data_IF_983217661821
#
_entry.id   IF_983217661821
#
_cell.length_a   1.000
_cell.length_b   1.000
_cell.length_c   1.000
_cell.angle_alpha   90.00
_cell.angle_beta   90.00
_cell.angle_gamma   90.00
#
_symmetry.space_group_name_H-M   'P 1'
#
loop_
_entity.id
_entity.type
_entity.pdbx_description
1 polymer ?
#
# COMPACT_ATOMS: atom_id res chain seq x y z
N UNK A 1 -12.94 2.81 5.80
CA UNK A 1 -12.66 3.79 7.01
C UNK A 1 -11.46 4.46 6.89
N UNK A 2 -10.19 4.05 6.63
CA UNK A 2 -9.01 4.86 6.63
C UNK A 2 -9.17 6.27 5.72
N UNK A 3 -9.48 6.04 4.83
CA UNK A 3 -10.10 7.51 4.07
C UNK A 3 -11.17 8.40 4.74
N UNK A 4 -11.96 7.86 5.48
CA UNK A 4 -13.10 8.99 6.14
C UNK A 4 -12.22 9.30 7.39
N UNK A 5 -11.75 8.28 8.14
CA UNK A 5 -11.05 8.83 9.61
C UNK A 5 -9.83 9.81 9.28
N UNK A 6 -9.01 9.52 8.47
CA UNK A 6 -7.44 9.80 8.39
C UNK A 6 -7.58 10.36 6.61
N UNK A 7 -8.08 10.84 6.30
CA UNK A 7 -7.69 11.40 4.67
C UNK A 7 -6.63 11.55 4.70
N UNK A 8 -5.42 12.91 4.90
CA UNK A 8 -4.92 13.60 4.63
C UNK A 8 -3.61 12.34 4.95
N UNK A 9 -4.02 10.73 5.75
CA UNK A 9 -2.80 10.24 6.00
C UNK A 9 -2.82 8.75 4.93
N UNK A 10 -4.33 8.81 4.37
CA UNK A 10 -5.07 7.65 3.44
C UNK A 10 -4.62 8.23 1.82
N UNK A 11 -4.73 9.33 1.69
CA UNK A 11 -4.01 10.05 0.06
C UNK A 11 -3.19 9.75 -0.64
N UNK A 12 -1.63 9.74 0.55
CA UNK A 12 -0.47 9.82 0.14
C UNK A 12 -0.02 8.16 -0.27
N UNK A 13 -0.62 7.29 0.49
CA UNK A 13 -0.61 5.60 0.45
C UNK A 13 -0.11 5.02 -0.88
N UNK A 14 -0.60 6.06 -2.09
CA UNK A 14 -0.41 5.80 -3.47
C UNK A 14 1.37 5.68 -3.67
N UNK A 15 1.62 6.45 -3.17
CA UNK A 15 3.37 6.84 -2.90
C UNK A 15 4.00 5.35 -2.32
N UNK A 16 3.59 4.30 -1.30
CA UNK A 16 3.70 3.38 -0.51
C UNK A 16 4.04 2.37 -1.70
N UNK A 17 5.78 1.52 -1.76
CA UNK A 17 6.38 0.36 -1.78
C UNK A 17 7.51 0.59 -3.04
N UNK A 18 8.20 0.05 -3.68
CA UNK A 18 9.18 -0.06 -4.77
C UNK A 18 8.97 0.86 -5.70
N UNK A 19 7.85 1.21 -6.31
CA UNK A 19 7.44 1.97 -7.79
C UNK A 19 7.89 3.52 -7.56
N UNK A 20 7.59 4.01 -6.79
CA UNK A 20 7.73 5.30 -6.21
C UNK A 20 9.21 6.06 -6.26
N UNK A 21 9.98 4.94 -5.54
CA UNK A 21 11.22 5.38 -5.75
C UNK A 21 11.98 5.02 -7.19
N UNK A 22 11.60 4.32 -7.34
CA UNK A 22 12.30 3.19 -8.80
C UNK A 22 11.98 4.71 -9.59
N UNK A 23 11.06 5.01 -10.10
CA UNK A 23 10.79 6.08 -11.55
C UNK A 23 11.62 7.28 -10.48
N UNK A 24 11.59 7.68 -9.75
CA UNK A 24 12.52 9.13 -8.70
C UNK A 24 13.40 9.00 -9.34
N UNK A 25 14.43 7.82 -8.84
CA UNK A 25 15.67 7.24 -9.34
C UNK A 25 15.89 7.54 -10.97
N UNK A 26 15.24 6.54 -11.63
CA UNK A 26 15.69 6.58 -12.73
C UNK A 26 15.58 8.35 -14.11
N UNK A 27 14.33 9.15 -13.32
CA UNK A 27 14.38 10.33 -13.70
C UNK A 27 15.41 10.98 -13.19
N UNK A 28 16.08 11.00 -12.53
CA UNK A 28 17.83 11.62 -12.01
C UNK A 28 18.66 10.95 -12.21
N UNK A 29 18.33 9.72 -12.77
CA UNK A 29 19.30 9.04 -13.65
C UNK A 29 20.04 9.97 -14.40
N UNK A 30 19.01 9.52 -15.92
CA UNK A 30 18.64 10.53 -17.01
C UNK A 30 19.27 11.60 -17.16
N UNK A 31 18.72 12.70 -15.81
CA UNK A 31 19.06 13.73 -15.99
C UNK A 31 20.94 14.11 -15.11
N UNK A 32 21.46 13.25 -14.97
CA UNK A 32 22.84 13.06 -14.41
C UNK A 32 23.58 12.41 -15.16
N UNK A 33 22.87 11.68 -15.88
CA UNK A 33 23.90 10.83 -16.91
C UNK A 33 24.37 9.48 -16.45
N UNK A 34 23.50 8.69 -15.31
CA UNK A 34 24.06 7.54 -14.90
C UNK A 34 23.38 6.46 -15.63
N UNK A 35 23.89 5.14 -15.80
CA UNK A 35 23.48 4.42 -16.65
C UNK A 35 21.97 3.73 -15.53
N UNK A 36 20.74 3.86 -16.15
CA UNK A 36 19.97 3.74 -16.06
C UNK A 36 19.50 1.84 -15.65
N UNK A 37 19.92 1.10 -16.05
CA UNK A 37 20.06 -0.20 -15.15
C UNK A 37 20.60 -0.89 -14.09
N UNK A 38 22.33 0.56 -13.90
CA UNK A 38 22.52 0.20 -12.67
C UNK A 38 21.75 0.21 -11.47
N UNK A 39 21.23 1.71 -12.11
CA UNK A 39 20.35 2.44 -10.85
C UNK A 39 18.96 1.68 -10.70
N UNK A 40 18.29 1.24 -11.82
CA UNK A 40 17.09 0.76 -11.31
C UNK A 40 17.49 -0.47 -10.53
N UNK A 41 18.87 -0.93 -10.41
CA UNK A 41 19.39 -2.76 -9.63
C UNK A 41 19.40 -2.02 -8.57
N UNK A 42 20.49 -0.97 -8.60
CA UNK A 42 20.37 -0.86 -6.96
C UNK A 42 19.07 -0.43 -5.95
N UNK A 43 18.60 0.45 -6.66
CA UNK A 43 16.95 1.02 -5.90
C UNK A 43 16.02 -0.17 -5.94
N UNK A 44 16.40 -1.14 -6.47
CA UNK A 44 15.32 -2.81 -6.54
C UNK A 44 16.32 -3.77 -5.07
N UNK A 45 17.63 -3.35 -5.16
CA UNK A 45 18.03 -4.23 -4.09
C UNK A 45 18.42 -3.26 -2.85
N UNK A 46 17.92 -1.85 -2.55
CA UNK A 46 17.71 -1.37 -1.65
C UNK A 46 16.09 -1.83 -1.20
N UNK A 47 15.16 -1.79 -2.14
CA UNK A 47 13.71 -2.19 -1.55
C UNK A 47 13.24 -3.41 -0.80
N UNK A 48 14.32 -4.47 -2.07
CA UNK A 48 14.03 -5.90 -1.37
C UNK A 48 14.76 -6.80 -0.53
N UNK A 49 16.17 -6.38 -0.61
CA UNK A 49 16.99 -6.67 0.07
C UNK A 49 17.29 -7.00 1.70
N UNK A 50 16.44 -5.87 2.77
CA UNK A 50 15.96 -5.84 3.55
C UNK A 50 14.94 -7.04 3.82
N UNK A 51 14.37 -7.07 3.00
CA UNK A 51 12.63 -8.21 3.34
C UNK A 51 13.46 -9.62 3.81
N UNK A 52 14.02 -10.13 2.88
CA UNK A 52 15.26 -10.99 2.25
C UNK A 52 16.23 -11.16 3.58
N UNK A 53 16.61 -10.39 3.98
CA UNK A 53 17.26 -10.00 5.15
C UNK A 53 17.03 -10.38 6.56
N UNK A 54 15.75 -9.69 6.61
CA UNK A 54 14.75 -10.11 7.81
C UNK A 54 14.34 -11.21 7.74
N UNK A 55 13.61 -12.30 6.68
CA UNK A 55 13.69 -13.59 6.79
C UNK A 55 14.37 -14.52 6.30
N UNK A 56 15.80 -14.07 6.37
CA UNK A 56 17.29 -15.11 6.58
C UNK A 56 16.84 -14.70 8.11
N UNK A 57 17.13 -13.86 9.22
CA UNK A 57 17.76 -13.55 10.31
C UNK A 57 16.49 -14.22 11.32
N UNK A 58 15.11 -14.62 10.70
CA UNK A 58 14.14 -15.06 11.29
C UNK A 58 14.14 -16.45 10.93
N UNK A 59 15.10 -17.21 10.48
CA UNK A 59 15.00 -18.40 9.85
C UNK A 59 13.55 -18.67 8.99
N UNK A 60 12.71 -17.83 8.43
CA UNK A 60 11.96 -17.38 7.24
C UNK A 60 12.32 -18.67 6.20
N UNK A 61 11.24 -19.37 5.38
CA UNK A 61 11.75 -19.42 3.99
C UNK A 61 11.83 -19.00 3.55
N UNK A 62 13.58 -18.42 2.79
CA UNK A 62 13.72 -17.66 1.80
C UNK A 62 13.95 -18.68 0.08
N UNK A 63 13.07 -17.87 -0.55
CA UNK A 63 12.49 -18.79 -1.96
C UNK A 63 12.88 -18.13 -2.83
N UNK A 64 13.70 -18.57 -4.41
CA UNK A 64 13.11 -17.48 -5.62
C UNK A 64 11.55 -16.82 -6.07
N UNK A 65 10.91 -17.62 -5.69
CA UNK A 65 9.37 -17.34 -5.38
C UNK A 65 8.82 -16.27 -4.80
N UNK A 66 10.05 -15.86 -3.46
CA UNK A 66 9.53 -14.53 -2.56
C UNK A 66 10.03 -13.36 -3.55
N UNK A 67 10.16 -13.52 -4.79
CA UNK A 67 10.90 -12.10 -5.25
C UNK A 67 9.41 -11.62 -6.28
N UNK A 68 9.01 -12.69 -6.91
CA UNK A 68 7.57 -12.77 -7.59
C UNK A 68 6.23 -12.12 -6.44
N UNK A 69 6.64 -12.47 -5.35
CA UNK A 69 5.61 -11.99 -4.12
C UNK A 69 5.88 -11.18 -4.01
N UNK A 70 7.09 -10.36 -4.11
CA UNK A 70 7.22 -9.07 -3.14
C UNK A 70 6.42 -7.91 -4.55
N UNK A 71 7.08 -7.86 -5.97
CA UNK A 71 6.44 -7.77 -6.60
C UNK A 71 4.89 -7.26 -6.69
N UNK A 72 4.56 -8.58 -6.72
CA UNK A 72 2.77 -8.65 -6.59
C UNK A 72 2.24 -7.87 -5.89
N UNK A 73 2.60 -7.87 -4.51
CA UNK A 73 2.27 -7.16 -3.27
C UNK A 73 2.46 -5.61 -3.44
N UNK A 74 3.44 -5.06 -4.30
CA UNK A 74 3.67 -3.64 -4.74
C UNK A 74 2.48 -3.36 -5.81
N UNK A 75 2.23 -4.20 -6.61
CA UNK A 75 1.21 -4.13 -7.53
C UNK A 75 -0.48 -3.34 -7.23
N UNK A 76 -0.30 -4.52 -5.70
CA UNK A 76 -1.92 -5.19 -5.60
C UNK A 76 -2.00 -3.67 -4.51
N UNK A 77 -1.09 -2.75 -4.28
CA UNK A 77 -1.25 -1.78 -3.24
C UNK A 77 -1.80 -0.59 -3.87
N UNK A 78 -1.87 -0.16 -5.25
CA UNK A 78 -2.02 0.84 -6.24
C UNK A 78 -3.69 0.33 -5.94
N UNK A 79 -4.19 -0.80 -6.51
CA UNK A 79 -5.50 -1.54 -6.69
C UNK A 79 -6.46 -1.22 -5.72
N UNK A 80 -5.89 -2.33 -4.22
CA UNK A 80 -6.39 -2.08 -2.98
C UNK A 80 -6.77 -0.43 -2.42
N UNK A 81 -5.68 0.69 -3.07
CA UNK A 81 -6.00 1.68 -2.44
C UNK A 81 -7.13 2.36 -3.23
N UNK A 82 -6.75 1.93 -4.65
CA UNK A 82 -8.02 3.39 -5.43
C UNK A 82 -9.49 2.16 -5.20
N UNK A 83 -9.57 1.11 -4.94
CA UNK A 83 -10.88 0.41 -4.44
C UNK A 83 -11.27 1.10 -3.07
N UNK A 84 -10.25 0.91 -2.17
CA UNK A 84 -10.34 1.98 -0.74
C UNK A 84 -10.91 3.40 -1.40
N UNK A 85 -11.05 3.84 -2.02
CA UNK A 85 -11.78 5.54 -2.71
C UNK A 85 -13.30 5.16 -3.14
N UNK A 86 -13.16 4.02 -3.85
CA UNK A 86 -14.43 3.41 -4.76
C UNK A 86 -15.31 2.67 -3.49
N UNK A 87 -14.95 2.13 -2.68
CA UNK A 87 -16.09 1.19 -1.66
C UNK A 87 -16.25 2.02 -0.83
N UNK A 88 -17.98 2.30 -0.76
CA UNK A 88 -18.58 2.89 0.32
C UNK A 88 -19.39 1.78 1.55
N UNK A 89 -19.07 0.11 1.36
CA UNK A 89 -19.84 -0.34 2.16
C UNK A 89 -18.99 -1.29 2.18
N UNK A 90 -18.99 -1.78 3.28
CA UNK A 90 -18.08 -3.71 3.91
C UNK A 90 -18.81 -4.10 4.39
N UNK A 91 -19.01 -5.76 4.15
CA UNK A 91 -19.88 -6.59 5.13
C UNK A 91 -18.91 -7.10 6.16
N UNK A 92 -19.44 -7.11 7.25
CA UNK A 92 -18.74 -7.66 8.52
C UNK A 92 -19.37 -8.72 8.92
N UNK A 93 -19.12 -9.77 9.07
CA UNK A 93 -19.62 -10.86 9.32
C UNK A 93 -21.06 -11.06 9.24
N UNK A 94 -21.29 -10.49 8.11
CA UNK A 94 -22.52 -10.83 7.64
C UNK A 94 -23.31 -9.56 7.79
N UNK A 95 -23.13 -8.31 8.07
CA UNK A 95 -23.85 -7.11 8.23
C UNK A 95 -23.24 -6.12 7.88
N UNK A 96 -23.94 -5.49 6.74
CA UNK A 96 -23.30 -4.35 6.23
C UNK A 96 -22.94 -3.32 6.50
N UNK A 97 -21.89 -2.72 6.72
CA UNK A 97 -21.44 -1.54 7.48
C UNK A 97 -20.94 -0.39 6.25
N UNK A 98 -21.99 0.27 6.42
CA UNK A 98 -22.01 2.02 5.19
C UNK A 98 -20.93 2.53 6.07
N UNK A 99 -20.09 2.77 4.94
CA UNK A 99 -18.93 4.07 5.70
C UNK A 99 -19.38 5.60 4.70
N UNK A 100 -20.61 5.94 5.02
CA UNK A 100 -20.95 7.35 4.77
C UNK A 100 -19.53 8.95 5.34
N UNK A 101 -19.09 9.51 4.48
CA UNK A 101 -18.66 11.12 5.17
C UNK A 101 -20.08 11.91 5.93
N UNK A 102 -21.32 11.67 5.85
CA UNK A 102 -21.96 12.47 6.53
C UNK A 102 -21.66 12.13 7.95
N UNK A 103 -21.91 12.40 8.90
CA UNK A 103 -21.46 12.40 10.07
C UNK A 103 -22.28 11.01 10.64
N UNK A 104 -21.54 10.69 11.61
CA UNK A 104 -22.32 9.16 12.07
C UNK A 104 -23.63 10.12 13.41
N UNK A 105 -24.45 10.29 12.76
CA UNK A 105 -25.74 10.75 13.59
C UNK A 105 -26.19 9.62 14.07
N UNK A 106 -26.19 9.13 15.36
CA UNK A 106 -26.64 8.19 16.52
C UNK A 106 -28.04 8.54 16.62
N UNK A 107 -28.62 7.53 15.58
CA UNK A 107 -30.15 7.68 15.77
C UNK A 107 -30.33 6.81 16.91
N UNK A 108 -30.20 7.85 18.28
CA UNK A 108 -31.08 7.64 19.49
C UNK A 108 -32.43 7.05 19.24
N UNK A 109 -32.25 5.98 19.63
CA UNK A 109 -33.78 5.07 19.11
C UNK A 109 -34.46 5.58 20.73
N UNK A 110 -35.78 6.39 20.89
CA UNK A 110 -35.95 6.93 21.90
C UNK A 110 -36.61 5.82 22.73
N UNK A 111 -35.76 5.26 23.95
CA UNK A 111 -35.95 4.91 24.83
C UNK A 111 -37.85 5.03 25.78
N UNK A 112 -39.28 4.67 24.97
CA UNK A 112 -40.02 4.92 25.55
C UNK A 112 -40.22 4.30 26.63
N UNK A 113 -41.03 4.74 27.30
CA UNK A 113 -41.29 4.03 28.72
C UNK A 113 -42.59 5.22 29.00
#
# INVERSE_FOLDING_TARGET
LRRVTFPLFFAPEILIGAPPPLVLALVAASGAGFSLPATAIAVLMVAYLPECALASAKGWHLSLRMIPAMVARDVMLPAIWLRGWLSGAVDWRGNTMTISSAGAELEETPSGA
#
